data_IF_404029496941
#
_entry.id   IF_404029496941
#
_cell.length_a   1.000
_cell.length_b   1.000
_cell.length_c   1.000
_cell.angle_alpha   90.00
_cell.angle_beta   90.00
_cell.angle_gamma   90.00
#
_symmetry.space_group_name_H-M   'P 1'
#
loop_
_entity.id
_entity.type
_entity.pdbx_description
1 polymer ?
#
# COMPACT_ATOMS: atom_id res chain seq x y z
N UNK A 1 15.77 -3.71 21.90
CA UNK A 1 15.65 -2.75 22.63
C UNK A 1 15.26 -1.39 21.33
N UNK A 2 13.97 -1.38 21.68
CA UNK A 2 12.82 -0.55 21.12
C UNK A 2 12.70 0.83 21.09
N UNK A 3 12.79 1.64 19.86
CA UNK A 3 12.70 3.44 19.97
C UNK A 3 11.13 3.20 19.49
N UNK A 4 10.45 3.97 20.29
CA UNK A 4 9.21 4.62 19.82
C UNK A 4 9.47 5.94 20.79
N UNK A 5 7.86 6.62 20.48
CA UNK A 5 7.60 7.67 21.06
C UNK A 5 7.14 7.84 22.53
N UNK A 6 6.11 7.09 23.24
CA UNK A 6 5.51 6.17 24.19
C UNK A 6 4.97 5.04 24.31
N UNK A 7 5.51 4.41 25.43
CA UNK A 7 5.40 2.97 25.89
C UNK A 7 3.96 3.33 26.45
N UNK A 8 3.01 4.55 26.98
CA UNK A 8 2.45 4.50 27.79
C UNK A 8 1.06 4.20 27.01
N UNK A 9 0.84 4.43 25.65
CA UNK A 9 -0.08 4.34 24.65
C UNK A 9 -0.58 2.69 24.52
N UNK A 10 -0.17 1.73 24.85
CA UNK A 10 0.06 0.57 24.37
C UNK A 10 -1.58 -0.08 24.78
N UNK A 11 -2.36 0.54 25.78
CA UNK A 11 -3.73 0.09 25.64
C UNK A 11 -4.62 0.40 24.68
N UNK A 12 -4.38 1.36 23.93
CA UNK A 12 -4.98 2.16 22.82
C UNK A 12 -4.72 1.61 21.78
N UNK A 13 -3.66 1.04 21.60
CA UNK A 13 -3.24 0.29 20.30
C UNK A 13 -3.50 -0.67 20.96
N UNK A 14 -3.51 -1.62 21.95
CA UNK A 14 -4.29 -2.84 21.82
C UNK A 14 -5.59 -2.76 21.55
N UNK A 15 -6.30 -1.61 22.01
CA UNK A 15 -7.69 -1.59 21.31
C UNK A 15 -7.99 -1.44 20.07
N UNK A 16 -6.70 -1.34 19.23
CA UNK A 16 -7.06 -0.98 18.07
C UNK A 16 -6.58 -2.93 17.20
N UNK A 17 -5.78 -3.39 17.68
CA UNK A 17 -5.11 -4.44 17.05
C UNK A 17 -6.27 -5.50 17.35
N UNK A 18 -6.74 -5.73 18.88
CA UNK A 18 -8.07 -6.53 18.90
C UNK A 18 -9.57 -6.39 17.94
N UNK A 19 -9.15 -5.03 17.68
CA UNK A 19 -10.63 -4.66 16.59
C UNK A 19 -10.50 -5.59 15.34
N UNK A 20 -9.10 -5.22 14.97
CA UNK A 20 -8.42 -5.71 13.36
C UNK A 20 -8.33 -7.28 13.67
N UNK A 21 -7.84 -8.15 14.92
CA UNK A 21 -7.80 -9.10 15.10
C UNK A 21 -9.21 -9.94 14.55
N UNK A 22 -10.65 -9.09 15.12
CA UNK A 22 -11.73 -9.72 14.77
C UNK A 22 -12.18 -9.63 14.01
N UNK A 23 -11.99 -9.00 12.83
CA UNK A 23 -12.39 -8.36 11.35
C UNK A 23 -11.28 -8.72 10.32
N UNK A 24 -10.18 -9.99 10.78
CA UNK A 24 -9.48 -10.39 9.91
C UNK A 24 -9.13 -11.99 10.18
N UNK A 25 -10.16 -12.76 9.85
CA UNK A 25 -10.45 -14.79 10.21
C UNK A 25 -9.15 -14.90 9.69
N UNK A 26 -9.33 -14.85 8.13
CA UNK A 26 -8.16 -15.80 7.23
C UNK A 26 -6.74 -15.52 7.98
N UNK A 27 -6.37 -14.72 8.26
CA UNK A 27 -4.92 -14.03 9.25
C UNK A 27 -4.98 -14.85 10.45
N UNK A 28 -5.87 -14.80 11.00
CA UNK A 28 -6.45 -14.95 11.96
C UNK A 28 -5.94 -16.74 12.38
N UNK A 29 -6.16 -17.72 10.90
CA UNK A 29 -6.25 -18.74 10.68
C UNK A 29 -5.22 -19.08 10.55
N UNK A 30 -4.39 -18.50 9.92
CA UNK A 30 -2.68 -19.09 9.90
C UNK A 30 -2.03 -18.13 11.13
N UNK A 31 -2.68 -17.53 12.29
CA UNK A 31 -2.13 -17.34 13.33
C UNK A 31 -2.06 -18.59 13.99
N UNK A 32 -2.89 -19.24 13.90
CA UNK A 32 -3.46 -20.36 14.52
C UNK A 32 -2.58 -21.75 13.92
N UNK A 33 -1.97 -21.90 12.51
CA UNK A 33 -1.37 -22.48 11.90
C UNK A 33 0.26 -22.09 12.27
N UNK A 34 0.75 -21.34 12.20
CA UNK A 34 2.00 -20.73 12.75
C UNK A 34 2.30 -21.09 13.96
N UNK A 35 1.65 -21.26 14.20
CA UNK A 35 2.07 -20.95 16.60
C UNK A 35 2.41 -22.42 16.34
N UNK A 36 1.43 -23.43 15.48
CA UNK A 36 1.90 -24.77 15.93
C UNK A 36 3.18 -24.95 14.68
N UNK A 37 3.30 -24.52 13.42
CA UNK A 37 4.09 -25.53 12.14
C UNK A 37 5.09 -24.44 11.95
N UNK A 38 5.67 -23.22 13.05
CA UNK A 38 6.69 -22.52 13.66
C UNK A 38 7.75 -22.22 12.52
N UNK A 39 6.90 -21.67 11.21
CA UNK A 39 7.72 -21.37 9.84
C UNK A 39 8.99 -20.37 10.08
N UNK A 40 8.79 -19.52 10.55
CA UNK A 40 10.17 -18.80 11.04
C UNK A 40 10.79 -18.98 12.43
N UNK A 41 11.41 -19.87 12.90
CA UNK A 41 11.57 -20.53 13.81
C UNK A 41 13.42 -19.68 13.84
N UNK A 42 13.48 -19.30 14.59
CA UNK A 42 15.14 -18.66 14.66
C UNK A 42 15.47 -17.86 13.49
N UNK A 43 14.69 -16.98 12.99
CA UNK A 43 14.61 -16.16 11.75
C UNK A 43 14.43 -14.87 12.37
N UNK A 44 15.32 -13.73 11.95
CA UNK A 44 15.22 -12.55 11.81
C UNK A 44 14.29 -11.98 10.89
N UNK A 45 13.28 -11.31 11.43
CA UNK A 45 12.24 -10.78 10.30
C UNK A 45 12.35 -9.17 10.82
N UNK A 46 13.04 -8.45 9.23
CA UNK A 46 12.52 -6.92 9.08
C UNK A 46 11.45 -6.49 8.66
N UNK A 47 10.73 -5.57 9.26
CA UNK A 47 9.28 -5.04 8.44
C UNK A 47 9.36 -3.67 8.04
N UNK A 48 9.03 -2.89 7.20
CA UNK A 48 8.57 -1.94 6.63
C UNK A 48 7.40 -1.56 5.86
N UNK A 49 6.60 -1.51 6.76
CA UNK A 49 5.31 -1.43 5.97
C UNK A 49 4.59 -0.56 7.27
N UNK A 50 3.22 0.46 6.53
CA UNK A 50 2.58 0.98 7.24
C UNK A 50 1.88 0.77 8.58
N UNK A 51 3.27 1.56 9.33
CA UNK A 51 2.82 0.56 10.85
C UNK A 51 1.55 1.44 11.61
N UNK A 52 0.16 0.74 11.54
CA UNK A 52 -1.48 0.86 12.02
C UNK A 52 -2.02 -0.22 12.35
N UNK A 53 -2.89 -0.61 12.59
CA UNK A 53 -3.23 -1.89 13.44
C UNK A 53 -3.34 -2.87 12.77
N UNK A 54 -3.61 -2.81 11.71
CA UNK A 54 -3.72 -4.36 10.67
C UNK A 54 -2.29 -4.89 10.46
N UNK A 55 -1.37 -3.78 10.08
CA UNK A 55 0.49 -4.13 9.81
C UNK A 55 0.75 -4.85 11.63
N UNK A 56 0.44 -4.34 12.56
CA UNK A 56 0.68 -4.75 14.05
C UNK A 56 -0.12 -6.19 14.24
N UNK A 57 -1.03 -6.16 13.76
CA UNK A 57 -1.24 -8.18 13.65
C UNK A 57 -0.67 -8.87 12.58
N UNK A 58 -0.38 -8.48 11.32
CA UNK A 58 0.44 -9.08 10.46
C UNK A 58 1.53 -9.38 11.73
N UNK A 59 2.36 -8.75 11.99
CA UNK A 59 3.70 -8.76 12.78
C UNK A 59 3.49 -9.40 13.86
N UNK A 60 2.32 -10.28 14.42
CA UNK A 60 1.83 -10.70 16.03
C UNK A 60 1.85 -12.28 15.15
N UNK A 61 1.38 -12.32 14.17
CA UNK A 61 0.99 -13.41 13.14
C UNK A 61 2.44 -14.44 13.29
N UNK A 62 3.75 -13.18 12.79
CA UNK A 62 4.45 -13.72 11.91
C UNK A 62 5.33 -13.72 13.23
N UNK A 63 5.05 -13.27 14.42
CA UNK A 63 5.83 -13.83 15.83
C UNK A 63 5.36 -15.06 16.24
N UNK A 64 4.28 -15.27 15.62
CA UNK A 64 3.41 -17.00 16.87
C UNK A 64 4.05 -17.95 15.62
N UNK A 65 4.94 -17.29 14.28
CA UNK A 65 5.13 -18.71 13.17
C UNK A 65 6.51 -18.96 14.16
N UNK A 66 6.91 -17.92 15.04
CA UNK A 66 8.57 -18.04 15.20
C UNK A 66 9.70 -16.64 14.99
N UNK A 67 9.11 -16.07 14.34
CA UNK A 67 10.10 -14.93 13.64
C UNK A 67 10.39 -14.18 14.91
N UNK A 68 11.86 -13.83 15.06
CA UNK A 68 12.03 -12.64 15.63
C UNK A 68 11.96 -11.09 15.23
N UNK A 69 11.15 -10.13 15.85
CA UNK A 69 10.10 -9.48 14.54
C UNK A 69 10.94 -8.27 15.37
N UNK A 70 11.40 -7.25 14.05
CA UNK A 70 12.14 -5.97 13.90
C UNK A 70 11.61 -4.85 13.03
N UNK A 71 10.41 -4.32 13.51
CA UNK A 71 9.56 -3.26 12.94
C UNK A 71 10.34 -2.18 12.68
N UNK A 72 10.03 -1.29 11.66
CA UNK A 72 9.57 -0.01 11.34
C UNK A 72 8.43 0.42 10.36
N UNK A 73 8.11 1.60 10.33
CA UNK A 73 6.53 2.44 9.43
C UNK A 73 7.54 2.88 8.31
N UNK A 74 6.92 1.88 6.85
CA UNK A 74 7.24 2.66 5.67
C UNK A 74 7.02 4.47 5.09
N UNK A 75 6.65 4.84 6.46
CA UNK A 75 6.02 6.43 6.31
C UNK A 75 5.62 6.74 7.65
N UNK A 76 6.26 8.16 8.18
CA UNK A 76 6.26 8.42 9.45
C UNK A 76 4.92 9.39 9.55
N UNK A 77 3.89 9.63 8.73
CA UNK A 77 2.65 10.17 8.76
C UNK A 77 1.60 9.02 8.75
N UNK A 78 2.61 8.01 8.37
CA UNK A 78 0.77 6.87 8.83
C UNK A 78 1.25 6.13 10.07
N UNK A 79 2.04 6.19 10.70
CA UNK A 79 2.79 5.17 11.94
C UNK A 79 2.07 6.10 13.47
N UNK A 80 1.31 4.85 13.65
CA UNK A 80 0.51 5.37 14.85
C UNK A 80 1.32 5.02 16.11
N UNK A 81 1.29 5.74 16.98
CA UNK A 81 2.49 5.65 18.36
C UNK A 81 2.21 4.85 19.36
N UNK A 82 0.23 4.92 19.49
CA UNK A 82 -0.27 3.78 20.41
C UNK A 82 -0.17 2.32 20.02
N UNK A 83 -0.02 2.33 18.34
CA UNK A 83 -0.01 0.86 17.35
C UNK A 83 1.97 0.14 18.36
N UNK A 84 2.72 1.60 18.00
CA UNK A 84 3.84 0.94 18.27
C UNK A 84 3.84 0.48 19.59
N UNK A 85 3.68 1.25 20.89
CA UNK A 85 3.42 0.67 22.08
C UNK A 85 2.76 -0.53 22.57
N UNK A 86 1.59 -0.81 21.76
CA UNK A 86 1.09 -1.88 22.04
C UNK A 86 2.21 -3.01 20.93
N UNK A 87 2.74 -3.14 20.15
CA UNK A 87 3.95 -4.27 19.81
C UNK A 87 5.08 -4.17 20.71
N UNK A 88 5.53 -3.03 21.17
CA UNK A 88 6.52 -3.09 22.12
C UNK A 88 6.05 -4.06 23.37
N UNK A 89 4.54 -3.72 23.76
CA UNK A 89 4.46 -4.45 25.05
C UNK A 89 3.91 -5.46 25.30
N UNK A 90 3.88 -6.10 23.65
CA UNK A 90 4.04 -7.48 23.68
C UNK A 90 5.21 -8.18 23.67
N UNK A 91 5.90 -7.40 23.44
CA UNK A 91 7.36 -8.08 23.57
C UNK A 91 8.29 -7.71 22.18
N UNK A 92 7.48 -7.48 21.06
CA UNK A 92 8.04 -6.82 19.40
C UNK A 92 9.36 -6.22 19.69
N UNK A 93 10.44 -5.60 18.67
CA UNK A 93 11.39 -5.01 18.70
C UNK A 93 10.38 -3.35 17.70
N UNK A 94 10.27 -2.48 18.04
CA UNK A 94 9.90 -1.51 16.99
C UNK A 94 10.31 -0.28 17.05
N UNK A 95 11.02 0.34 15.97
CA UNK A 95 11.75 1.50 15.58
C UNK A 95 10.81 2.23 15.10
N UNK A 96 10.28 3.12 15.40
CA UNK A 96 8.85 4.24 14.84
C UNK A 96 8.48 5.23 15.83
N UNK A 97 8.40 6.43 14.98
CA UNK A 97 6.75 7.50 15.69
C UNK A 97 6.64 8.10 14.75
N UNK A 98 5.34 8.73 14.69
CA UNK A 98 4.46 9.25 13.94
C UNK A 98 5.29 11.20 13.63
N UNK A 99 4.84 11.18 12.56
CA UNK A 99 6.06 12.51 12.14
C UNK A 99 7.12 12.94 12.53
N UNK A 100 7.86 11.47 12.32
CA UNK A 100 9.64 11.45 12.18
C UNK A 100 10.11 12.33 11.18
N UNK A 101 11.31 12.80 11.11
CA UNK A 101 12.07 13.49 10.44
C UNK A 101 12.24 12.90 9.16
N UNK A 102 13.04 13.28 8.23
CA UNK A 102 13.29 12.16 7.07
C UNK A 102 15.33 11.30 7.78
N UNK A 103 15.42 12.28 8.63
CA UNK A 103 16.94 11.49 9.78
C UNK A 103 16.56 10.56 10.69
N UNK A 104 15.92 10.77 11.13
CA UNK A 104 14.75 9.75 12.01
C UNK A 104 14.38 8.80 11.65
N UNK A 105 13.50 9.00 10.15
CA UNK A 105 13.14 7.61 9.51
C UNK A 105 14.04 6.87 8.85
N UNK A 106 15.31 7.33 8.60
CA UNK A 106 16.53 6.81 7.95
C UNK A 106 17.60 5.98 9.48
N UNK A 107 17.09 6.30 10.25
CA UNK A 107 18.04 6.14 11.74
C UNK A 107 16.91 4.83 12.09
N UNK A 108 15.66 4.83 12.09
CA UNK A 108 14.86 4.03 12.56
C UNK A 108 14.76 2.68 11.54
N UNK A 109 14.66 2.71 10.15
CA UNK A 109 15.31 1.83 9.11
C UNK A 109 16.66 0.80 9.04
N UNK A 110 17.60 2.09 9.87
CA UNK A 110 19.11 1.33 10.16
C UNK A 110 18.74 0.29 11.01
N UNK A 111 18.13 1.10 12.05
CA UNK A 111 18.19 -0.34 13.29
C UNK A 111 17.57 -1.84 12.81
N UNK A 112 16.66 -1.69 11.93
CA UNK A 112 16.09 -2.92 11.17
C UNK A 112 16.56 -3.81 10.68
N UNK A 113 17.64 -3.17 10.25
CA UNK A 113 18.69 -3.36 9.19
C UNK A 113 19.85 -4.55 9.89
N UNK A 114 20.36 -3.48 10.91
CA UNK A 114 21.64 -3.54 11.58
C UNK A 114 21.85 -4.98 12.50
N UNK A 115 20.12 -5.74 12.25
CA UNK A 115 20.21 -6.82 13.22
C UNK A 115 20.54 -7.68 12.28
N UNK A 116 20.86 -7.80 11.12
CA UNK A 116 21.59 -8.81 10.41
C UNK A 116 19.95 -9.34 10.02
N UNK A 117 18.80 -9.50 8.80
CA UNK A 117 17.84 -10.11 8.82
C UNK A 117 17.99 -10.85 8.05
N UNK A 118 17.18 -12.05 8.07
CA UNK A 118 16.74 -13.27 7.07
C UNK A 118 15.82 -13.10 6.20
N UNK A 119 14.85 -12.40 6.78
CA UNK A 119 13.76 -11.91 5.65
C UNK A 119 13.05 -11.02 6.02
N UNK A 120 12.82 -9.84 4.65
CA UNK A 120 12.53 -8.47 4.81
C UNK A 120 11.09 -8.44 3.87
N UNK A 121 10.28 -8.03 4.74
CA UNK A 121 8.77 -7.49 4.05
C UNK A 121 9.18 -5.77 4.70
N UNK A 122 8.42 -5.52 2.97
CA UNK A 122 9.45 -4.03 2.60
C UNK A 122 7.74 -3.77 1.76
N UNK A 123 7.89 -2.12 2.07
CA UNK A 123 6.76 -1.55 1.09
C UNK A 123 7.13 -0.86 0.45
N UNK A 124 7.32 -0.15 -0.88
CA UNK A 124 8.09 0.63 -1.27
C UNK A 124 9.83 0.39 -1.87
N UNK A 125 9.94 -0.95 -1.06
CA UNK A 125 11.29 -1.17 -1.44
C UNK A 125 12.72 -0.43 -0.66
N UNK A 126 12.47 0.26 -0.03
CA UNK A 126 13.32 1.32 1.04
C UNK A 126 14.41 0.42 1.87
N UNK A 127 13.99 -0.80 2.56
CA UNK A 127 14.85 -1.62 3.33
C UNK A 127 15.56 -2.66 1.96
N UNK A 128 14.98 -2.99 1.06
CA UNK A 128 16.16 -3.17 0.09
C UNK A 128 17.21 -2.42 -0.50
N UNK A 129 16.80 -1.35 -0.55
CA UNK A 129 17.41 -0.18 -1.08
C UNK A 129 18.54 0.18 0.07
N UNK A 130 17.81 0.06 1.03
CA UNK A 130 18.83 0.44 2.16
C UNK A 130 20.16 -0.61 2.57
N UNK A 131 19.75 -1.96 2.33
CA UNK A 131 20.91 -3.13 2.92
C UNK A 131 21.52 -3.35 1.89
N UNK A 132 21.07 -2.88 0.75
CA UNK A 132 21.96 -3.02 -0.73
C UNK A 132 23.20 -1.82 -1.33
N UNK A 133 23.13 -0.59 -0.40
CA UNK A 133 23.89 0.70 -0.61
C UNK A 133 24.96 0.75 0.65
N UNK A 134 24.17 0.39 2.02
CA UNK A 134 24.72 0.71 3.05
C UNK A 134 24.94 -0.22 3.69
N UNK A 135 24.72 -1.18 3.81
CA UNK A 135 24.89 -2.46 4.45
C UNK A 135 25.01 -3.95 3.64
N UNK A 136 26.20 -3.73 2.54
CA UNK A 136 26.21 -5.19 1.61
C UNK A 136 26.56 -6.26 2.48
N UNK A 137 27.87 -6.22 3.40
CA UNK A 137 28.10 -7.13 4.05
C UNK A 137 26.89 -7.85 4.74
N UNK A 138 25.45 -7.79 5.12
CA UNK A 138 24.82 -8.11 5.97
C UNK A 138 23.84 -8.74 4.32
N UNK A 139 24.05 -9.20 3.31
CA UNK A 139 23.41 -9.49 2.06
C UNK A 139 23.26 -10.49 2.45
N UNK A 140 24.81 -11.53 2.51
CA UNK A 140 24.58 -13.41 2.59
C UNK A 140 23.56 -13.91 3.77
N UNK A 141 23.09 -13.02 4.55
CA UNK A 141 22.58 -13.31 5.96
C UNK A 141 20.73 -13.51 5.46
N UNK A 142 20.65 -12.61 4.26
CA UNK A 142 19.04 -12.79 3.69
C UNK A 142 18.81 -13.86 2.94
N UNK A 143 17.94 -14.54 3.34
CA UNK A 143 17.14 -14.78 2.65
C UNK A 143 16.30 -14.91 1.68
N UNK A 144 15.65 -13.72 1.53
CA UNK A 144 14.88 -13.57 0.35
C UNK A 144 13.82 -13.03 1.01
N UNK A 145 12.47 -11.86 0.66
CA UNK A 145 12.26 -11.11 1.07
C UNK A 145 10.56 -10.93 0.27
N UNK A 146 9.48 -9.68 0.69
CA UNK A 146 7.83 -9.57 -0.09
C UNK A 146 7.61 -8.33 -0.20
N UNK A 147 7.42 -8.36 -0.91
CA UNK A 147 7.08 -6.50 -1.28
C UNK A 147 5.76 -6.34 -1.90
N UNK A 148 5.08 -5.23 -0.88
CA UNK A 148 3.58 -4.84 -0.20
C UNK A 148 3.02 -4.17 -1.50
N UNK A 149 4.19 -2.93 -2.02
CA UNK A 149 3.03 -2.52 -3.10
C UNK A 149 4.06 -2.52 -4.72
N UNK A 150 3.24 -1.80 -5.64
CA UNK A 150 3.42 -1.36 -6.84
C UNK A 150 4.98 -0.63 -7.20
N UNK A 151 4.89 0.27 -6.26
CA UNK A 151 6.16 1.48 -6.42
C UNK A 151 7.77 0.51 -5.95
N UNK A 152 7.68 -0.13 -5.01
CA UNK A 152 8.54 -0.82 -4.85
C UNK A 152 8.68 -2.18 -5.53
N UNK A 153 7.92 -3.11 -5.90
CA UNK A 153 7.81 -3.53 -7.67
C UNK A 153 8.81 -3.09 -8.46
N UNK A 154 8.48 -2.08 -9.20
CA UNK A 154 8.93 -1.11 -9.79
C UNK A 154 10.77 -1.00 -9.85
N UNK A 155 10.95 -0.57 -8.70
CA UNK A 155 12.34 -0.85 -8.23
C UNK A 155 13.13 -2.03 -8.29
N UNK A 156 12.28 -3.17 -7.74
CA UNK A 156 12.90 -4.45 -7.27
C UNK A 156 13.59 -5.08 -9.13
N UNK A 157 12.27 -4.50 -10.21
CA UNK A 157 12.28 -5.13 -11.39
C UNK A 157 13.47 -4.29 -11.77
N UNK A 158 13.63 -3.09 -11.94
CA UNK A 158 14.85 -2.56 -12.18
C UNK A 158 16.06 -2.57 -11.97
N UNK A 159 16.51 -3.14 -10.63
CA UNK A 159 17.53 -3.39 -9.66
C UNK A 159 17.76 -5.44 -10.19
N UNK A 160 16.55 -6.03 -10.51
CA UNK A 160 17.02 -7.46 -11.09
C UNK A 160 17.07 -7.00 -12.86
N UNK A 161 16.62 -6.43 -13.42
CA UNK A 161 17.15 -5.93 -14.75
C UNK A 161 19.01 -5.57 -14.95
N UNK A 162 19.59 -4.75 -13.69
CA UNK A 162 20.49 -4.16 -13.72
C UNK A 162 21.60 -5.80 -13.18
N UNK A 163 20.79 -6.70 -12.49
CA UNK A 163 21.99 -7.44 -11.70
C UNK A 163 21.88 -7.04 -10.46
N UNK A 164 21.51 -6.12 -9.52
CA UNK A 164 21.94 -5.35 -8.91
C UNK A 164 20.76 -6.27 -7.86
N UNK A 165 20.17 -6.83 -7.85
CA UNK A 165 19.19 -7.50 -6.35
C UNK A 165 20.00 -8.95 -6.17
N UNK A 166 20.19 -9.30 -4.73
CA UNK A 166 21.06 -9.78 -4.66
C UNK A 166 20.52 -10.95 -3.91
N UNK A 167 18.95 -11.20 -3.80
CA UNK A 167 18.21 -12.14 -3.46
C UNK A 167 17.37 -12.37 -3.16
N UNK A 168 16.14 -13.08 -3.63
CA UNK A 168 14.61 -13.20 -4.00
C UNK A 168 13.48 -12.30 -3.75
N UNK A 169 12.92 -11.51 -4.28
CA UNK A 169 11.72 -11.22 -3.47
C UNK A 169 10.62 -11.15 -4.13
N UNK A 170 9.80 -11.69 -3.31
CA UNK A 170 8.37 -12.14 -3.47
C UNK A 170 7.17 -10.62 -3.95
N UNK A 171 6.78 -10.71 -5.10
CA UNK A 171 6.14 -9.63 -5.94
C UNK A 171 5.05 -9.96 -5.24
N UNK A 172 4.13 -9.60 -3.99
CA UNK A 172 3.23 -9.85 -3.72
C UNK A 172 1.67 -9.23 -4.43
N UNK A 173 2.38 -7.87 -4.43
CA UNK A 173 1.43 -6.82 -4.66
C UNK A 173 0.59 -7.12 -6.20
N UNK A 174 1.45 -8.40 -6.81
CA UNK A 174 1.15 -8.79 -8.45
C UNK A 174 0.09 -10.39 -8.28
N UNK A 175 0.35 -10.58 -7.29
CA UNK A 175 -0.75 -11.73 -6.86
C UNK A 175 -1.95 -11.31 -6.63
N UNK A 176 -2.75 -12.03 -7.76
CA UNK A 176 -4.56 -11.65 -8.24
C UNK A 176 -5.36 -11.43 -6.76
N UNK A 177 -4.82 -12.11 -5.48
CA UNK A 177 -6.11 -11.84 -4.54
C UNK A 177 -5.44 -10.36 -3.38
N UNK A 178 -4.17 -9.62 -3.94
CA UNK A 178 -3.84 -8.53 -3.60
C UNK A 178 -4.12 -7.32 -4.53
N UNK A 179 -3.86 -7.65 -5.82
CA UNK A 179 -3.89 -6.37 -6.32
C UNK A 179 -5.28 -5.97 -6.84
N UNK A 180 -6.05 -7.18 -7.16
CA UNK A 180 -7.92 -7.19 -7.65
C UNK A 180 -8.93 -6.75 -6.45
N UNK A 181 -8.29 -7.19 -5.19
CA UNK A 181 -9.32 -6.40 -3.70
C UNK A 181 -8.41 -5.24 -3.24
N UNK A 182 -7.25 -5.24 -2.45
CA UNK A 182 -6.39 -4.44 -1.90
C UNK A 182 -6.25 -3.32 -2.75
N UNK A 183 -5.91 -3.03 -3.55
CA UNK A 183 -5.49 -1.91 -4.80
C UNK A 183 -6.62 -1.16 -5.10
N UNK A 184 -7.90 -2.34 -5.73
CA UNK A 184 -8.77 -1.76 -6.20
C UNK A 184 -9.68 -1.12 -5.25
N UNK A 185 -10.31 -2.22 -4.15
CA UNK A 185 -11.76 -1.98 -3.45
C UNK A 185 -10.93 -1.06 -2.08
N UNK A 186 -10.04 -1.69 -1.70
CA UNK A 186 -9.01 -0.98 -0.13
C UNK A 186 -8.95 0.46 -0.77
N UNK A 187 -8.43 0.52 -1.93
CA UNK A 187 -8.04 2.10 -2.13
C UNK A 187 -9.22 2.86 -2.16
N UNK A 188 -9.95 2.42 -3.29
CA UNK A 188 -11.18 3.10 -3.83
C UNK A 188 -12.23 3.12 -2.64
N UNK A 189 -12.29 2.64 -1.53
CA UNK A 189 -12.93 3.00 -0.42
C UNK A 189 -12.18 4.10 0.79
N UNK A 190 -10.70 4.38 0.65
CA UNK A 190 -9.82 4.63 1.82
C UNK A 190 -9.59 6.21 0.93
N UNK A 191 -9.22 6.24 0.04
CA UNK A 191 -9.75 7.27 -0.59
C UNK A 191 -10.31 8.37 -0.46
N UNK A 192 -11.71 7.71 -0.21
CA UNK A 192 -12.79 8.05 -0.17
C UNK A 192 -13.16 8.71 1.22
N UNK A 193 -12.67 7.71 2.10
CA UNK A 193 -13.22 7.88 3.72
C UNK A 193 -12.32 9.28 4.00
N UNK A 194 -10.96 9.25 3.68
CA UNK A 194 -9.82 10.35 4.18
C UNK A 194 -10.53 11.92 3.45
N UNK A 195 -10.90 11.74 1.79
CA UNK A 195 -11.73 13.01 1.93
C UNK A 195 -12.72 13.48 2.18
N UNK A 196 -13.62 12.88 2.12
CA UNK A 196 -14.97 12.95 2.92
C UNK A 196 -14.73 13.45 4.08
N UNK A 197 -13.82 12.66 5.21
CA UNK A 197 -13.82 13.20 6.59
C UNK A 197 -13.14 14.37 6.60
N UNK A 198 -11.72 14.97 5.69
CA UNK A 198 -11.06 15.96 5.69
C UNK A 198 -11.45 17.04 5.64
N UNK A 199 -12.75 17.17 4.05
CA UNK A 199 -13.24 18.13 3.42
C UNK A 199 -14.57 18.67 4.06
N UNK A 200 -15.50 17.72 4.39
CA UNK A 200 -16.74 17.43 4.80
C UNK A 200 -17.25 18.46 4.16
N UNK A 201 -17.23 17.36 2.44
CA UNK A 201 -18.07 18.10 1.64
C UNK A 201 -19.02 17.52 0.75
N UNK A 202 -19.69 17.45 0.14
CA UNK A 202 -20.53 16.86 -0.79
C UNK A 202 -19.71 16.39 -2.38
N UNK A 203 -19.59 15.22 -2.62
CA UNK A 203 -19.65 14.84 -3.62
C UNK A 203 -20.43 14.65 -4.70
N UNK A 204 -21.46 14.21 -4.79
CA UNK A 204 -22.38 14.58 -5.40
C UNK A 204 -22.74 15.46 -6.21
N UNK A 205 -22.89 15.05 -7.65
CA UNK A 205 -22.63 16.27 -8.54
C UNK A 205 -21.42 16.98 -8.93
N UNK A 206 -20.62 17.13 -8.30
CA UNK A 206 -19.05 17.39 -8.44
C UNK A 206 -18.22 16.38 -9.76
N UNK A 207 -17.45 17.30 -10.58
CA UNK A 207 -16.37 16.62 -11.55
C UNK A 207 -15.33 16.11 -10.61
N UNK A 208 -15.40 14.95 -10.94
CA UNK A 208 -14.32 14.43 -9.78
C UNK A 208 -12.91 13.39 -10.70
N UNK A 209 -11.78 14.29 -10.89
CA UNK A 209 -10.89 13.96 -11.75
C UNK A 209 -9.70 13.09 -11.19
N UNK A 210 -9.70 11.37 -11.85
CA UNK A 210 -8.83 10.47 -11.35
C UNK A 210 -8.12 10.36 -12.73
N UNK A 211 -6.69 10.92 -12.10
CA UNK A 211 -5.78 10.64 -12.52
C UNK A 211 -4.99 9.08 -12.60
N UNK A 212 -5.10 8.59 -13.66
CA UNK A 212 -4.18 7.06 -13.43
C UNK A 212 -5.73 6.26 -13.71
N UNK A 213 -5.62 4.75 -14.26
CA UNK A 213 -6.76 3.89 -14.61
C UNK A 213 -6.00 2.16 -14.71
N UNK A 214 -5.00 2.47 -13.42
CA UNK A 214 -4.60 1.41 -12.46
C UNK A 214 -5.53 0.55 -11.91
N UNK A 215 -5.04 -0.26 -11.06
CA UNK A 215 -6.08 -0.78 -10.47
C UNK A 215 -6.40 -0.20 -9.22
N UNK A 216 -5.57 0.89 -8.99
CA UNK A 216 -6.13 2.33 -7.92
C UNK A 216 -6.86 3.12 -8.29
N UNK A 217 -7.01 3.37 -9.40
CA UNK A 217 -7.53 4.64 -10.22
C UNK A 217 -8.84 4.17 -10.56
N UNK A 218 -9.39 2.59 -10.49
CA UNK A 218 -10.41 1.78 -11.36
C UNK A 218 -11.17 2.04 -9.73
N UNK A 219 -10.78 1.67 -8.55
CA UNK A 219 -11.58 1.76 -7.36
C UNK A 219 -11.57 2.90 -7.01
N UNK A 220 -10.85 3.72 -6.92
CA UNK A 220 -11.32 5.38 -6.90
C UNK A 220 -12.26 6.21 -7.70
N UNK A 221 -12.03 5.61 -9.57
CA UNK A 221 -13.26 5.96 -9.85
C UNK A 221 -14.85 5.32 -9.61
N UNK A 222 -14.67 4.03 -9.47
CA UNK A 222 -15.61 3.44 -9.21
C UNK A 222 -16.61 3.57 -7.84
N UNK A 223 -16.11 4.37 -6.78
CA UNK A 223 -16.59 4.32 -5.62
C UNK A 223 -16.60 6.28 -5.59
N UNK A 224 -16.33 7.28 -6.74
CA UNK A 224 -16.68 8.33 -7.21
C UNK A 224 -18.14 8.25 -7.53
N UNK A 225 -17.66 7.31 -8.76
CA UNK A 225 -19.50 7.00 -9.10
C UNK A 225 -20.86 7.07 -8.64
N UNK A 226 -20.42 5.91 -7.51
CA UNK A 226 -21.26 5.60 -6.37
C UNK A 226 -21.74 6.34 -5.76
N UNK A 227 -20.74 7.63 -5.12
CA UNK A 227 -21.05 8.84 -4.52
C UNK A 227 -21.68 9.72 -5.47
N UNK A 228 -22.30 9.61 -6.23
CA UNK A 228 -22.72 10.61 -7.58
C UNK A 228 -21.81 11.57 -8.06
N UNK A 229 -20.55 11.20 -8.23
CA UNK A 229 -19.90 12.17 -9.22
C UNK A 229 -20.21 12.32 -10.50
N UNK A 230 -19.55 13.37 -11.30
CA UNK A 230 -19.42 12.98 -12.21
C UNK A 230 -17.72 13.01 -12.99
N UNK A 231 -17.42 11.73 -12.99
CA UNK A 231 -16.21 11.09 -13.06
C UNK A 231 -15.20 11.26 -14.41
N UNK A 232 -14.41 11.86 -14.51
CA UNK A 232 -13.22 12.11 -15.60
C UNK A 232 -11.83 11.42 -14.92
N UNK A 233 -11.67 10.52 -16.06
CA UNK A 233 -10.02 10.06 -15.92
C UNK A 233 -9.74 10.23 -17.07
N UNK A 234 -8.08 10.83 -16.67
CA UNK A 234 -7.05 10.78 -17.00
C UNK A 234 -5.97 10.24 -17.17
N UNK A 235 -5.65 9.31 -18.40
CA UNK A 235 -4.66 7.99 -18.90
C UNK A 235 -3.76 8.44 -20.13
N UNK A 236 -2.48 7.66 -19.90
CA UNK A 236 -1.28 7.69 -21.01
C UNK A 236 -1.76 6.74 -21.68
N UNK A 237 -2.09 5.45 -21.15
CA UNK A 237 -1.70 4.05 -21.67
C UNK A 237 -3.29 4.21 -22.42
N UNK A 238 -3.17 3.89 -23.66
CA UNK A 238 -4.83 3.74 -24.55
C UNK A 238 -5.61 2.78 -24.49
N UNK A 239 -4.80 1.58 -23.79
CA UNK A 239 -5.74 0.51 -23.62
C UNK A 239 -6.58 0.46 -22.09
N UNK A 240 -6.12 0.96 -20.96
CA UNK A 240 -6.60 1.52 -19.94
C UNK A 240 -7.36 2.66 -20.24
N UNK A 241 -7.20 3.95 -21.17
CA UNK A 241 -8.09 5.06 -21.23
C UNK A 241 -9.47 4.25 -22.05
N UNK A 242 -9.31 3.19 -22.95
CA UNK A 242 -10.80 2.60 -23.54
C UNK A 242 -11.68 1.75 -22.63
N UNK A 243 -10.67 1.20 -21.68
CA UNK A 243 -11.14 0.37 -20.75
C UNK A 243 -12.00 1.46 -19.63
N UNK A 244 -11.91 2.75 -19.40
CA UNK A 244 -12.16 3.43 -18.48
C UNK A 244 -13.77 4.50 -19.71
N UNK A 245 -13.81 4.87 -20.93
CA UNK A 245 -14.75 4.48 -21.75
C UNK A 245 -15.74 3.61 -21.54
N UNK A 246 -15.26 2.26 -21.63
CA UNK A 246 -16.59 1.03 -21.62
C UNK A 246 -16.97 1.34 -20.21
N UNK A 247 -15.92 1.56 -19.03
CA UNK A 247 -17.13 1.48 -17.83
C UNK A 247 -17.62 2.65 -17.77
N UNK A 248 -17.91 3.71 -18.54
CA UNK A 248 -19.07 4.39 -18.43
C UNK A 248 -18.22 6.14 -17.82
N UNK A 249 -16.93 6.31 -18.08
CA UNK A 249 -16.18 7.37 -17.77
C UNK A 249 -15.93 8.74 -18.67
N UNK A 250 -15.77 9.40 -18.67
CA UNK A 250 -15.11 10.68 -19.46
C UNK A 250 -13.35 10.51 -19.28
N UNK A 251 -12.84 10.31 -20.67
CA UNK A 251 -11.51 10.32 -20.38
C UNK A 251 -11.06 11.43 -21.50
N UNK A 252 -10.07 12.58 -20.95
CA UNK A 252 -9.54 13.39 -21.73
C UNK A 252 -8.09 14.00 -21.09
N UNK A 253 -7.68 14.94 -21.80
CA UNK A 253 -5.94 14.98 -21.34
C UNK A 253 -6.46 15.99 -19.57
N UNK A 254 -5.64 16.13 -19.12
CA UNK A 254 -5.42 16.79 -18.04
C UNK A 254 -5.68 18.20 -17.90
N UNK A 255 -5.11 18.75 -18.86
CA UNK A 255 -5.36 20.79 -18.96
C UNK A 255 -6.74 20.63 -19.54
N UNK A 256 -7.58 19.59 -20.15
CA UNK A 256 -9.10 20.15 -19.96
C UNK A 256 -9.63 19.77 -18.85
N UNK A 257 -9.27 18.37 -18.15
CA UNK A 257 -10.02 18.00 -17.26
C UNK A 257 -10.02 19.05 -15.66
N UNK A 258 -8.24 19.69 -15.74
CA UNK A 258 -8.25 21.03 -15.19
C UNK A 258 -9.48 22.23 -15.03
N UNK A 259 -10.12 22.74 -16.28
CA UNK A 259 -10.66 23.45 -16.66
C UNK A 259 -12.43 23.44 -15.71
N UNK A 260 -12.63 22.00 -15.67
CA UNK A 260 -13.75 21.82 -14.95
C UNK A 260 -13.93 20.72 -13.99
N UNK A 261 -12.85 20.25 -13.63
CA UNK A 261 -12.51 18.94 -12.29
C UNK A 261 -13.05 19.71 -10.55
N UNK A 262 -13.62 19.40 -10.01
CA UNK A 262 -13.63 19.87 -8.63
C UNK A 262 -13.01 19.48 -7.66
N UNK A 263 -12.64 17.97 -7.80
CA UNK A 263 -11.97 17.01 -6.96
C UNK A 263 -11.05 16.60 -7.83
N UNK A 264 -9.75 15.88 -7.47
CA UNK A 264 -9.01 15.98 -8.11
C UNK A 264 -8.09 14.61 -7.46
N UNK A 265 -8.21 13.60 -7.75
CA UNK A 265 -7.30 12.00 -7.16
C UNK A 265 -6.26 11.53 -8.13
N UNK A 266 -4.81 11.66 -7.64
CA UNK A 266 -3.67 11.03 -8.34
C UNK A 266 -3.31 9.68 -8.18
N UNK A 267 -3.12 8.99 -8.81
CA UNK A 267 -3.19 7.22 -8.64
C UNK A 267 -1.69 6.91 -9.47
N UNK A 268 -0.83 7.35 -10.02
CA UNK A 268 -0.18 6.79 -11.02
C UNK A 268 0.77 6.38 -11.04
N UNK A 269 1.31 6.46 -9.63
CA UNK A 269 2.59 6.18 -9.12
C UNK A 269 3.58 7.01 -10.08
N UNK A 270 3.80 8.17 -10.47
CA UNK A 270 4.44 8.96 -11.57
C UNK A 270 4.40 10.14 -11.16
N UNK A 271 6.01 11.23 -10.71
CA UNK A 271 5.95 12.43 -10.63
C UNK A 271 5.19 13.24 -11.64
N UNK A 272 4.87 14.82 -10.86
CA UNK A 272 4.66 15.76 -11.83
C UNK A 272 3.56 15.41 -12.26
N UNK A 273 2.66 14.68 -12.13
CA UNK A 273 1.37 14.15 -12.54
C UNK A 273 0.27 15.61 -13.03
N UNK A 274 0.37 16.35 -11.89
CA UNK A 274 -0.31 17.65 -11.82
C UNK A 274 0.21 18.97 -11.42
N UNK A 275 1.00 19.28 -12.33
CA UNK A 275 1.83 20.60 -12.57
C UNK A 275 1.54 22.19 -12.86
N UNK A 276 2.37 22.63 -12.70
CA UNK A 276 2.37 24.42 -13.04
C UNK A 276 0.88 24.52 -14.80
N UNK A 277 1.05 23.58 -15.87
CA UNK A 277 0.30 24.20 -16.57
C UNK A 277 -1.39 23.87 -16.04
N UNK A 278 -1.25 22.63 -15.69
CA UNK A 278 -2.96 21.92 -14.83
C UNK A 278 -3.43 23.17 -13.46
N UNK A 279 -2.45 23.91 -12.65
CA UNK A 279 -2.77 24.76 -11.45
C UNK A 279 -3.33 26.06 -12.26
N UNK A 280 -2.97 26.53 -13.48
CA UNK A 280 -3.60 27.81 -13.90
C UNK A 280 -4.54 27.80 -14.30
N UNK A 281 -5.00 26.51 -14.96
CA UNK A 281 -6.38 26.40 -15.93
C UNK A 281 -7.56 26.11 -14.89
N UNK A 282 -7.17 25.14 -13.08
CA UNK A 282 -8.12 24.63 -12.33
C UNK A 282 -9.02 26.17 -11.93
N UNK A 283 -10.13 25.80 -11.41
CA UNK A 283 -11.00 26.65 -11.07
C UNK A 283 -10.81 26.61 -9.47
N UNK A 284 -11.57 28.20 -9.40
CA UNK A 284 -11.53 28.22 -7.83
C UNK A 284 -12.06 27.67 -7.19
N UNK A 285 -11.42 27.16 -5.93
CA UNK A 285 -11.79 26.03 -4.85
C UNK A 285 -11.22 24.63 -5.25
N UNK A 286 -10.62 24.24 -6.36
CA UNK A 286 -10.50 23.13 -6.55
C UNK A 286 -9.54 22.40 -5.42
N UNK A 287 -10.21 20.90 -5.31
CA UNK A 287 -9.11 20.37 -4.51
C UNK A 287 -8.59 19.11 -4.98
N UNK A 288 -7.12 18.97 -4.80
CA UNK A 288 -6.33 18.22 -5.00
C UNK A 288 -6.26 17.21 -3.37
N UNK A 289 -6.35 15.78 -3.72
CA UNK A 289 -5.53 14.37 -2.89
C UNK A 289 -4.75 13.79 -3.84
N UNK A 290 -3.93 13.14 -3.45
CA UNK A 290 -2.81 11.88 -3.70
C UNK A 290 -3.15 10.76 -2.77
N UNK A 291 -3.02 9.53 -3.87
CA UNK A 291 -3.27 8.30 -3.41
C UNK A 291 -2.41 7.23 -4.17
N UNK A 292 -1.13 8.61 -4.86
CA UNK A 292 0.13 7.79 -5.02
C UNK A 292 0.95 6.97 -3.73
N UNK A 293 1.57 6.55 -3.70
CA UNK A 293 2.72 5.97 -2.56
C UNK A 293 3.56 7.15 -2.31
N UNK A 294 3.99 7.93 -3.24
CA UNK A 294 5.12 9.05 -3.01
C UNK A 294 3.97 10.09 -3.03
N UNK A 295 4.44 11.71 -2.36
CA UNK A 295 4.17 13.00 -2.36
C UNK A 295 4.28 13.53 -3.78
N UNK A 296 4.94 12.66 -4.69
CA UNK A 296 5.41 14.11 -5.92
C UNK A 296 4.74 13.75 -7.09
N UNK A 297 2.84 13.03 -7.50
CA UNK A 297 2.19 13.31 -8.07
C UNK A 297 1.76 14.66 -8.28
N UNK A 298 1.44 15.33 -7.15
CA UNK A 298 0.80 16.65 -7.11
C UNK A 298 1.94 17.54 -6.82
N UNK A 299 2.73 18.61 -8.06
CA UNK A 299 3.45 18.95 -7.69
C UNK A 299 3.86 20.15 -6.89
N UNK A 300 3.27 19.97 -5.82
CA UNK A 300 3.39 21.07 -4.52
C UNK A 300 4.10 22.05 -4.51
N UNK A 301 5.66 21.62 -4.47
CA UNK A 301 6.74 22.55 -4.47
C UNK A 301 6.65 23.74 -5.35
N UNK A 302 5.90 23.10 -6.52
CA UNK A 302 5.68 24.14 -7.91
C UNK A 302 4.65 25.37 -7.16
N UNK A 303 3.56 24.30 -6.89
CA UNK A 303 2.30 24.94 -6.54
C UNK A 303 2.89 26.32 -5.60
N UNK A 304 3.26 25.61 -4.52
CA UNK A 304 4.28 26.85 -3.53
C UNK A 304 4.93 27.94 -4.36
N UNK A 305 6.09 27.74 -5.25
CA UNK A 305 6.27 29.00 -6.06
C UNK A 305 5.57 29.87 -6.68
N UNK A 306 4.62 29.34 -6.99
CA UNK A 306 3.58 29.97 -7.78
C UNK A 306 2.49 30.69 -6.98
N UNK A 307 2.14 30.81 -5.92
CA UNK A 307 0.87 30.96 -4.57
C UNK A 307 1.57 32.54 -4.15
N UNK A 308 0.76 33.39 -4.69
CA UNK A 308 0.77 34.81 -4.04
C UNK A 308 0.52 34.42 -2.51
N UNK A 309 -0.55 33.75 -2.09
CA UNK A 309 -0.93 33.65 -0.88
C UNK A 309 -1.00 31.93 -0.23
N UNK A 310 -0.45 31.52 0.81
CA UNK A 310 -0.39 30.39 1.30
C UNK A 310 -1.15 30.32 3.06
N UNK A 311 -1.77 29.27 3.79
CA UNK A 311 -2.06 29.34 4.56
C UNK A 311 -3.06 27.85 4.87
N UNK A 312 -3.52 27.52 6.06
CA UNK A 312 -4.43 26.32 6.72
C UNK A 312 -6.24 27.05 6.19
N UNK A 313 -6.73 25.95 5.27
CA UNK A 313 -7.99 26.32 4.98
C UNK A 313 -8.82 25.30 5.92
N UNK A 314 -8.24 24.34 6.67
CA UNK A 314 -9.04 23.15 7.52
C UNK A 314 -7.96 22.54 8.15
N UNK A 315 -7.87 21.61 8.91
CA UNK A 315 -7.21 20.76 9.47
C UNK A 315 -6.98 19.79 8.22
N UNK A 316 -5.46 19.17 8.06
CA UNK A 316 -5.30 18.66 6.64
C UNK A 316 -5.26 19.21 5.44
N UNK A 317 -5.78 20.37 5.38
CA UNK A 317 -6.16 21.00 4.19
C UNK A 317 -4.96 22.80 3.85
N UNK A 318 -4.39 22.58 3.08
CA UNK A 318 -3.26 23.63 2.66
C UNK A 318 -4.32 24.63 1.79
N UNK A 319 -4.29 26.00 2.03
CA UNK A 319 -4.37 26.48 0.42
C UNK A 319 -3.33 27.40 -0.33
N UNK A 320 -3.74 27.31 -1.58
CA UNK A 320 -2.34 27.79 -2.73
C UNK A 320 -3.31 29.21 -3.30
N UNK A 321 -2.48 30.32 -2.62
CA UNK A 321 -4.03 31.44 -3.77
C UNK A 321 -3.00 31.40 -4.90
N UNK A 322 -3.06 31.40 -6.83
CA UNK A 322 -2.79 32.32 -7.38
C UNK A 322 -3.04 33.70 -7.74
N UNK A 323 -1.99 34.21 -8.68
CA UNK A 323 -2.01 35.57 -9.16
C UNK A 323 -3.17 35.78 -9.85
N UNK A 324 -3.81 34.75 -10.32
CA UNK A 324 -5.01 35.18 -11.01
C UNK A 324 -6.18 34.91 -10.13
N UNK A 325 -5.88 34.76 -8.70
CA UNK A 325 -6.77 35.16 -8.04
C UNK A 325 -7.83 34.23 -7.33
N UNK A 326 -7.31 32.59 -8.06
CA UNK A 326 -7.88 31.19 -7.55
C UNK A 326 -7.04 30.89 -6.70
N UNK A 327 -8.20 29.84 -6.07
CA UNK A 327 -7.60 29.25 -4.76
C UNK A 327 -7.19 27.62 -4.92
N UNK A 328 -6.21 27.09 -4.56
CA UNK A 328 -6.34 25.80 -4.74
C UNK A 328 -5.90 24.40 -3.74
N UNK A 329 -6.92 24.21 -2.89
CA UNK A 329 -6.45 23.18 -1.46
C UNK A 329 -6.18 21.73 -2.06
N UNK A 330 -5.19 21.64 -1.38
CA UNK A 330 -4.62 20.63 -1.48
C UNK A 330 -4.29 19.95 -0.14
N UNK A 331 -5.13 18.10 -0.15
CA UNK A 331 -5.17 17.60 1.10
C UNK A 331 -3.80 16.96 1.75
N UNK A 332 -3.72 17.34 3.16
CA UNK A 332 -2.31 16.17 3.10
C UNK A 332 -1.38 16.35 2.89
N UNK A 333 -0.81 17.79 2.37
CA UNK A 333 0.15 18.38 1.41
C UNK A 333 0.93 17.78 0.02
N UNK A 334 -0.35 17.08 -0.36
CA UNK A 334 -0.19 15.88 -1.06
C UNK A 334 0.45 14.55 -1.22
N UNK A 335 0.34 13.99 0.34
CA UNK A 335 0.84 13.01 0.63
C UNK A 335 -0.23 11.87 0.73
N UNK A 336 -0.27 10.44 0.86
CA UNK A 336 -0.98 9.29 0.83
C UNK A 336 -2.40 10.47 1.96
N UNK A 337 -3.70 10.20 0.84
CA UNK A 337 -4.65 10.73 1.65
C UNK A 337 -5.62 9.71 2.45
N UNK A 338 -5.38 8.40 2.15
CA UNK A 338 -6.10 7.43 2.83
C UNK A 338 -5.72 6.95 4.00
N UNK A 339 -3.96 7.23 4.55
CA UNK A 339 -3.20 6.98 5.52
C UNK A 339 -2.72 8.28 6.37
N UNK A 340 -2.55 9.70 5.47
CA UNK A 340 -2.57 10.44 6.04
C UNK A 340 -3.91 11.16 6.60
N UNK A 341 -4.98 11.06 6.07
CA UNK A 341 -6.04 11.61 6.79
C UNK A 341 -7.50 10.51 7.25
N UNK A 342 -6.84 9.24 6.86
CA UNK A 342 -8.00 8.31 7.33
C UNK A 342 -7.10 6.97 7.95
N UNK A 343 -7.65 5.45 7.73
CA UNK A 343 -7.90 4.67 8.47
C UNK A 343 -6.81 3.52 8.01
N UNK A 344 -7.06 4.15 6.38
CA UNK A 344 -5.94 3.09 5.41
C UNK A 344 -7.20 2.13 4.99
N UNK A 345 -6.73 1.21 4.34
CA UNK A 345 -7.21 0.31 3.73
C UNK A 345 -8.27 -0.54 4.80
N UNK A 346 -9.88 -1.24 4.32
CA UNK A 346 -10.32 -1.77 5.66
C UNK A 346 -9.57 -3.36 5.99
N UNK A 347 -9.69 -3.56 7.52
CA UNK A 347 -8.99 -4.81 7.79
C UNK A 347 -9.79 -5.87 6.76
N UNK A 348 -10.96 -6.29 6.49
CA UNK A 348 -11.45 -7.35 6.04
C UNK A 348 -10.68 -7.63 4.11
N UNK A 349 -10.31 -6.40 3.81
CA UNK A 349 -9.55 -6.37 2.57
C UNK A 349 -8.06 -6.64 2.70
N UNK A 350 -7.57 -6.27 4.11
CA UNK A 350 -5.95 -6.12 4.56
C UNK A 350 -5.86 -7.69 5.03
N UNK A 351 -6.93 -8.33 5.43
CA UNK A 351 -6.83 -9.86 5.41
C UNK A 351 -6.37 -10.56 4.72
N UNK A 352 -6.68 -10.58 3.01
CA UNK A 352 -6.36 -11.22 2.14
C UNK A 352 -4.88 -10.79 2.26
N UNK A 353 -4.35 -9.24 1.79
CA UNK A 353 -3.47 -8.93 1.53
C UNK A 353 -2.27 -9.48 2.39
N UNK A 354 -2.50 -9.64 3.68
CA UNK A 354 -1.32 -9.62 4.86
C UNK A 354 -1.26 -11.20 4.43
N UNK A 355 -2.35 -12.27 4.46
CA UNK A 355 -2.47 -13.48 3.98
C UNK A 355 -1.46 -14.08 3.09
N UNK A 356 -1.35 -13.63 2.18
CA UNK A 356 -0.52 -13.90 0.56
C UNK A 356 0.77 -13.40 1.19
N UNK A 357 1.11 -12.51 1.89
CA UNK A 357 2.32 -11.23 2.80
C UNK A 357 2.56 -12.77 3.67
N UNK A 358 1.90 -13.24 4.45
CA UNK A 358 2.61 -14.08 5.69
C UNK A 358 2.70 -15.90 4.89
N UNK A 359 2.09 -16.24 3.73
CA UNK A 359 2.26 -17.39 3.38
C UNK A 359 3.38 -17.03 2.10
N UNK A 360 3.36 -16.52 1.48
CA UNK A 360 4.85 -16.16 0.57
C UNK A 360 6.00 -16.00 1.15
N UNK A 361 6.26 -15.22 2.61
CA UNK A 361 7.19 -15.02 3.35
C UNK A 361 7.43 -17.07 3.65
N UNK A 362 6.34 -17.54 4.20
CA UNK A 362 6.81 -18.71 4.80
C UNK A 362 7.10 -19.84 3.39
N UNK A 363 6.39 -19.50 2.42
CA UNK A 363 6.80 -20.32 0.99
C UNK A 363 8.32 -19.72 0.89
N UNK A 364 8.83 -18.79 1.04
CA UNK A 364 10.01 -18.28 0.71
C UNK A 364 11.34 -18.96 1.32
N UNK A 365 10.89 -19.11 2.95
CA UNK A 365 11.71 -19.78 3.70
C UNK A 365 11.89 -20.98 3.49
N UNK A 366 10.86 -21.76 3.04
CA UNK A 366 11.09 -23.63 2.53
C UNK A 366 11.47 -23.32 1.96
N UNK A 367 11.38 -22.58 0.59
CA UNK A 367 12.09 -23.08 -0.64
C UNK A 367 13.60 -21.85 -1.49
N UNK A 368 14.21 -21.53 0.02
CA UNK A 368 15.09 -20.74 -0.34
C UNK A 368 16.34 -21.20 -1.37
N UNK A 369 16.80 -22.30 -1.25
CA UNK A 369 17.91 -23.03 -1.78
C UNK A 369 17.46 -22.90 -3.66
N UNK A 370 16.03 -23.43 -3.65
CA UNK A 370 15.61 -23.62 -5.04
C UNK A 370 15.60 -21.77 -5.58
N UNK A 371 14.81 -20.86 -4.94
CA UNK A 371 14.79 -19.08 -5.09
C UNK A 371 16.32 -18.47 -4.76
N UNK A 372 17.09 -18.74 -4.34
CA UNK A 372 18.30 -18.59 -4.44
C UNK A 372 19.34 -18.86 -5.89
N UNK A 373 18.85 -20.45 -6.36
CA UNK A 373 18.93 -20.74 -7.62
C UNK A 373 18.83 -20.59 -8.83
N UNK A 374 17.77 -19.30 -8.94
CA UNK A 374 17.31 -18.78 -9.87
C UNK A 374 17.84 -17.95 -10.71
N UNK A 375 17.73 -17.85 -12.09
CA UNK A 375 18.40 -16.91 -12.70
C UNK A 375 17.76 -15.03 -12.08
N UNK A 376 16.54 -15.15 -11.90
CA UNK A 376 15.56 -13.90 -11.15
C UNK A 376 15.69 -13.74 -10.26
N UNK A 377 15.71 -12.26 -9.85
CA UNK A 377 15.56 -12.45 -8.09
C UNK A 377 14.05 -12.28 -7.66
N UNK A 378 13.32 -11.53 -8.84
CA UNK A 378 12.12 -10.95 -8.53
C UNK A 378 11.25 -12.42 -8.90
N UNK A 379 10.56 -12.43 -8.22
CA UNK A 379 9.29 -13.46 -7.93
C UNK A 379 8.27 -13.58 -7.88
N UNK A 380 7.15 -14.37 -8.70
CA UNK A 380 5.59 -13.96 -8.77
C UNK A 380 5.39 -14.71 -7.63
N UNK A 381 4.18 -14.61 -6.83
CA UNK A 381 3.46 -15.34 -6.09
C UNK A 381 3.10 -16.94 -6.34
N UNK A 382 4.01 -17.57 -5.66
CA UNK A 382 2.63 -18.93 -6.93
C UNK A 382 1.57 -18.92 -6.49
N UNK A 383 0.99 -19.69 -8.01
CA UNK A 383 -0.63 -19.39 -8.26
C UNK A 383 -1.01 -20.17 -6.65
N UNK A 384 -0.72 -21.31 -6.40
CA UNK A 384 -1.34 -21.93 -5.11
C UNK A 384 -1.48 -21.65 -4.16
N UNK A 385 -0.82 -20.47 -3.65
CA UNK A 385 -0.68 -19.67 -2.52
C UNK A 385 -2.04 -18.35 -3.10
N UNK A 386 -1.65 -18.17 -3.89
CA UNK A 386 -2.75 -17.11 -4.34
C UNK A 386 -4.02 -17.87 -4.16
N UNK A 387 -4.46 -18.83 -4.93
CA UNK A 387 -5.85 -19.64 -4.61
C UNK A 387 -6.29 -20.47 -3.52
N UNK A 388 -5.12 -20.77 -2.33
CA UNK A 388 -5.42 -20.88 -1.22
C UNK A 388 -5.84 -19.82 -0.39
N UNK A 389 -5.70 -18.84 -0.63
CA UNK A 389 -6.36 -17.08 0.23
C UNK A 389 -7.77 -17.26 -0.21
N UNK A 390 -8.03 -17.40 -1.26
CA UNK A 390 -9.25 -17.00 -1.95
C UNK A 390 -10.09 -17.95 -1.41
N UNK A 391 -9.43 -19.02 -1.40
CA UNK A 391 -10.23 -20.06 -0.80
C UNK A 391 -11.29 -20.58 0.30
N UNK A 392 -9.62 -20.11 1.65
CA UNK A 392 -9.79 -19.60 2.63
C UNK A 392 -11.00 -18.73 2.89
N UNK A 393 -10.70 -17.74 2.60
CA UNK A 393 -11.41 -16.51 2.17
C UNK A 393 -13.40 -16.35 1.89
N UNK A 394 -13.35 -17.02 0.83
CA UNK A 394 -14.88 -17.71 0.55
C UNK A 394 -14.92 -18.56 1.57
N UNK A 395 -14.38 -19.87 1.84
CA UNK A 395 -14.95 -20.64 2.95
C UNK A 395 -15.47 -19.74 4.56
N UNK A 396 -14.47 -18.59 5.10
CA UNK A 396 -14.94 -17.81 6.14
C UNK A 396 -16.45 -17.01 6.24
N UNK A 397 -16.41 -16.81 4.64
CA UNK A 397 -17.90 -15.82 4.28
C UNK A 397 -18.75 -16.92 3.83
N UNK A 398 -18.53 -18.11 3.99
CA UNK A 398 -19.50 -19.32 4.03
C UNK A 398 -19.92 -19.45 2.35
N UNK A 399 -19.25 -19.26 1.97
CA UNK A 399 -19.69 -19.44 0.48
C UNK A 399 -18.94 -20.61 0.02
N UNK A 400 -19.83 -21.51 -0.85
CA UNK A 400 -19.54 -22.37 -1.84
C UNK A 400 -19.62 -22.11 -3.06
N UNK A 401 -18.26 -22.55 -4.09
CA UNK A 401 -19.03 -22.58 -5.59
C UNK A 401 -18.73 -23.81 -6.45
N UNK A 402 -19.08 -23.53 -7.85
CA UNK A 402 -18.88 -24.96 -8.15
C UNK A 402 -18.01 -25.34 -8.38
N UNK A 403 -17.37 -27.06 -8.45
CA UNK A 403 -16.53 -27.70 -8.80
C UNK A 403 -16.70 -28.30 -10.38
N UNK A 404 -15.21 -28.53 -11.23
CA UNK A 404 -15.87 -29.29 -12.60
C UNK A 404 -16.24 -30.82 -11.82
N UNK A 405 -16.73 -31.22 -13.06
CA UNK A 405 -16.73 -32.85 -13.23
C UNK A 405 -15.64 -33.35 -13.62
N UNK A 406 -15.41 -34.85 -13.67
CA UNK A 406 -14.44 -35.32 -14.23
C UNK A 406 -14.62 -34.82 -16.10
N UNK A 407 -15.30 -35.27 -16.67
CA UNK A 407 -15.27 -34.71 -17.76
C UNK A 407 -15.37 -33.06 -18.12
N UNK A 408 -15.52 -32.26 -17.19
CA UNK A 408 -14.95 -31.04 -17.56
C UNK A 408 -14.10 -30.90 -17.36
N UNK A 409 -12.97 -31.60 -16.34
CA UNK A 409 -11.79 -31.16 -16.06
C UNK A 409 -10.92 -32.06 -17.20
N UNK A 410 -11.23 -32.74 -18.14
CA UNK A 410 -10.80 -33.73 -19.43
C UNK A 410 -10.77 -33.14 -20.10
N UNK A 411 -12.23 -32.28 -20.89
CA UNK A 411 -12.34 -31.44 -21.82
C UNK A 411 -11.62 -30.27 -21.84
N UNK A 412 -11.32 -29.65 -20.39
CA UNK A 412 -10.45 -28.37 -20.40
C UNK A 412 -8.87 -28.64 -20.37
N UNK A 413 -8.59 -30.46 -20.11
CA UNK A 413 -7.21 -30.68 -20.23
C UNK A 413 -6.45 -31.13 -21.77
N UNK A 414 -7.54 -31.31 -22.40
CA UNK A 414 -7.14 -32.19 -23.86
C UNK A 414 -7.17 -30.90 -25.01
N UNK A 415 -5.91 -31.02 -26.06
CA UNK A 415 -6.63 -30.38 -27.23
C UNK A 415 -7.31 -30.69 -28.03
N UNK A 416 -7.48 -32.26 -27.61
CA UNK A 416 -8.83 -32.88 -28.97
C UNK A 416 -10.14 -32.88 -28.04
N UNK A 417 -11.21 -32.34 -29.46
CA UNK A 417 -12.51 -31.94 -28.85
C UNK A 417 -13.36 -33.01 -29.48
#
# INVERSE_FOLDING_TARGET
MSIIRDESLWESGETKINWVKANMPLLRGIEEEFAVSKPFKNLKVALSVHLEAKTAYLCRVMAAGGAEMYITGSNPLSTQDDVAAALVHSGLNVFAWHGATAEEYHAHTAEVIKIAPNVIIDDGGDLVNLIHNEYPDLIPNVIGGCEETTTGIIRLVAMDKAKQLKFPMMLVNDADCKHLFDNRYGTGQSVWDGINRTTNLIVAGKNVVVAGYGWCGKGVAMRAKGLGASVIVTEINPIKAMEAVMDGFKVMPMIEAAKIGDFFVTVTGCNDVIGEKAFLNMKDGAILSNAGHFDVEVNVAKLKEMAVETGIARNNIQYYKLANGNRINVIAEGRLVNLAAGDGHPAEIMDMSFAIQALSAAYLVKNKDKLKAGEKMTVNVPAEVDKEVAERKLRYWGITIDKLTEEQEKYLGSWEV
#
